data_IF_110754517461
#
_entry.id   IF_110754517461
#
_cell.length_a   1.000
_cell.length_b   1.000
_cell.length_c   1.000
_cell.angle_alpha   90.00
_cell.angle_beta   90.00
_cell.angle_gamma   90.00
#
_symmetry.space_group_name_H-M   'P 1'
#
loop_
_entity.id
_entity.type
_entity.pdbx_description
1 polymer ?
#
# COMPACT_ATOMS: atom_id res chain seq x y z
N UNK A 1 -1.64 19.87 6.68
CA UNK A 1 -0.89 18.85 6.77
C UNK A 1 -1.54 17.50 6.07
N UNK A 2 -2.64 17.52 5.48
CA UNK A 2 -3.08 16.38 4.88
C UNK A 2 -2.19 16.48 3.25
N UNK A 3 -2.32 17.44 2.95
CA UNK A 3 -2.32 18.06 1.64
C UNK A 3 -0.96 17.26 1.40
N UNK A 4 0.21 17.28 2.74
CA UNK A 4 1.70 17.18 2.67
C UNK A 4 1.96 15.59 2.48
N UNK A 5 1.41 15.23 3.26
CA UNK A 5 1.14 13.72 3.44
C UNK A 5 0.85 13.00 1.80
N UNK A 6 -0.51 13.16 1.27
CA UNK A 6 -0.49 13.33 -0.29
C UNK A 6 0.77 13.78 -1.08
N UNK A 7 1.25 14.72 -1.20
CA UNK A 7 2.49 15.10 -1.90
C UNK A 7 3.85 14.18 -1.35
N UNK A 8 4.00 13.88 -0.07
CA UNK A 8 5.02 13.02 0.10
C UNK A 8 4.67 11.48 -0.25
N UNK A 9 3.50 10.73 -0.23
CA UNK A 9 3.37 9.67 -0.42
C UNK A 9 3.50 9.78 -2.28
N UNK A 10 3.15 10.07 -3.04
CA UNK A 10 2.97 10.60 -4.95
C UNK A 10 4.31 10.64 -4.77
N UNK A 11 5.43 11.23 -4.08
CA UNK A 11 7.04 11.42 -4.19
C UNK A 11 7.39 10.11 -3.87
N UNK A 12 7.27 8.97 -3.26
CA UNK A 12 7.68 7.71 -2.94
C UNK A 12 7.53 7.80 -1.56
N UNK A 13 7.79 8.55 -0.92
CA UNK A 13 8.08 8.93 0.38
C UNK A 13 7.60 7.23 1.95
N UNK A 14 8.48 6.26 1.99
CA UNK A 14 7.95 5.35 2.41
C UNK A 14 7.63 5.30 4.08
N UNK A 15 7.67 6.28 4.63
CA UNK A 15 7.36 6.76 6.21
C UNK A 15 6.39 7.07 5.95
N UNK A 16 5.55 8.22 4.91
CA UNK A 16 4.58 8.83 4.68
C UNK A 16 3.36 7.79 4.53
N UNK A 17 4.11 6.99 3.51
CA UNK A 17 2.93 5.34 3.21
C UNK A 17 2.31 4.86 4.61
N UNK A 18 3.61 4.49 5.10
CA UNK A 18 3.47 3.57 6.79
C UNK A 18 2.02 4.35 7.66
N UNK A 19 2.66 5.50 7.80
CA UNK A 19 1.62 6.50 8.62
C UNK A 19 0.27 6.17 8.22
N UNK A 20 -0.11 6.25 6.94
CA UNK A 20 -1.50 6.42 5.73
C UNK A 20 -1.81 5.05 6.39
N UNK A 21 -1.17 3.73 6.19
CA UNK A 21 -1.30 2.45 6.38
C UNK A 21 -2.08 2.55 8.42
N UNK A 22 -1.26 2.75 9.00
CA UNK A 22 -1.55 2.78 10.17
C UNK A 22 -2.95 3.61 10.23
N UNK A 23 -3.13 5.12 9.86
CA UNK A 23 -4.41 5.44 10.15
C UNK A 23 -5.52 5.03 9.88
N UNK A 24 -5.38 4.18 8.36
CA UNK A 24 -6.34 3.12 7.94
C UNK A 24 -7.05 2.50 9.02
N UNK A 25 -5.71 1.65 9.60
CA UNK A 25 -6.08 0.32 10.00
C UNK A 25 -6.91 0.62 11.27
N UNK A 26 -6.40 1.83 11.56
CA UNK A 26 -7.11 2.80 13.30
C UNK A 26 -8.22 3.27 12.81
N UNK A 27 -8.96 3.52 11.60
CA UNK A 27 -10.31 3.53 11.37
C UNK A 27 -10.07 5.09 11.77
N UNK A 28 -9.61 5.94 11.70
CA UNK A 28 -9.36 7.56 11.51
C UNK A 28 -10.70 8.13 10.42
N UNK A 29 -10.74 9.13 11.24
CA UNK A 29 -11.64 9.75 9.84
C UNK A 29 -11.15 10.50 8.78
N UNK A 30 -9.95 10.87 8.92
CA UNK A 30 -8.53 12.17 8.07
C UNK A 30 -8.22 11.02 7.70
N UNK A 31 -8.31 9.66 7.61
CA UNK A 31 -7.49 8.42 6.54
C UNK A 31 -8.40 8.92 5.16
N UNK A 32 -9.99 8.87 5.23
CA UNK A 32 -10.67 9.04 3.91
C UNK A 32 -10.67 9.91 3.73
N UNK A 33 -10.15 11.25 3.80
CA UNK A 33 -10.16 12.36 3.18
C UNK A 33 -8.64 12.02 2.54
N UNK A 34 -7.77 11.62 3.42
CA UNK A 34 -6.39 11.22 2.20
C UNK A 34 -6.27 10.32 1.79
N UNK A 35 -7.45 9.18 1.37
CA UNK A 35 -7.82 8.22 0.20
C UNK A 35 -8.35 8.82 -0.81
N UNK A 36 -9.23 9.90 -0.41
CA UNK A 36 -10.00 9.99 -1.67
C UNK A 36 -9.02 11.24 -2.25
N UNK A 37 -8.28 11.95 -1.93
CA UNK A 37 -7.06 12.61 -2.57
C UNK A 37 -5.93 11.71 -3.57
N UNK A 38 -5.38 10.51 -3.20
CA UNK A 38 -5.08 9.54 -3.38
C UNK A 38 -5.64 9.17 -4.76
N UNK A 39 -6.83 8.77 -4.94
CA UNK A 39 -7.54 7.64 -5.83
C UNK A 39 -7.32 8.21 -7.25
N UNK A 40 -6.89 9.57 -7.33
CA UNK A 40 -6.69 10.07 -9.07
C UNK A 40 -5.25 9.38 -9.68
N UNK A 41 -4.80 9.03 -8.28
CA UNK A 41 -2.79 8.73 -8.47
C UNK A 41 -2.68 6.98 -8.47
N UNK A 42 -4.16 5.90 -8.70
CA UNK A 42 -3.98 5.00 -8.42
C UNK A 42 -4.70 4.27 -9.97
N UNK A 43 -4.61 2.92 -9.68
CA UNK A 43 -4.95 2.38 -11.12
C UNK A 43 -3.61 1.66 -11.89
N UNK A 44 -2.16 2.49 -11.85
CA UNK A 44 -1.41 2.03 -12.34
C UNK A 44 -0.50 0.68 -12.04
N UNK A 45 -1.36 -0.32 -11.20
CA UNK A 45 -0.07 -1.34 -10.43
C UNK A 45 -0.46 -2.53 -10.54
N UNK A 46 0.79 -3.55 -11.19
CA UNK A 46 0.34 -4.97 -11.35
C UNK A 46 -0.22 -5.89 -10.06
N UNK A 47 -1.20 -6.35 -10.17
CA UNK A 47 -2.23 -6.71 -8.54
C UNK A 47 -2.29 -8.22 -9.08
N UNK A 48 -1.08 -8.90 -8.21
CA UNK A 48 -1.47 -10.30 -7.83
C UNK A 48 -1.85 -11.27 -6.90
N UNK A 49 -2.96 -11.93 -6.52
CA UNK A 49 -3.15 -12.92 -5.41
C UNK A 49 -2.63 -13.89 -5.77
N UNK A 50 -1.85 -14.32 -4.15
CA UNK A 50 -1.18 -15.74 -3.98
C UNK A 50 -1.61 -16.13 -3.08
N UNK A 51 -2.52 -17.70 -3.64
CA UNK A 51 -3.05 -18.62 -2.23
C UNK A 51 -2.94 -19.88 -2.22
N UNK A 52 -3.27 -20.35 -1.37
CA UNK A 52 -2.61 -22.02 -1.10
C UNK A 52 -2.30 -22.43 0.47
N UNK A 53 -2.35 -23.56 0.47
CA UNK A 53 -2.60 -24.59 2.36
C UNK A 53 -1.66 -24.15 2.64
N UNK A 54 -1.02 -24.10 4.63
CA UNK A 54 -0.01 -23.81 5.26
C UNK A 54 0.69 -24.78 4.36
N UNK A 55 1.99 -25.17 4.87
CA UNK A 55 3.40 -25.37 3.84
C UNK A 55 3.90 -25.67 2.28
N UNK A 56 2.54 -24.74 1.98
CA UNK A 56 2.52 -25.07 0.10
C UNK A 56 3.60 -24.45 -0.57
N UNK A 57 4.92 -23.43 0.26
CA UNK A 57 5.75 -22.88 -0.40
C UNK A 57 5.67 -21.14 -0.94
N UNK A 58 4.01 -20.91 -0.52
CA UNK A 58 3.61 -19.49 -0.77
C UNK A 58 4.73 -18.40 -0.35
N UNK A 59 5.02 -18.27 0.95
CA UNK A 59 6.48 -17.31 1.12
C UNK A 59 7.61 -17.62 0.24
N UNK A 60 8.22 -18.77 0.21
CA UNK A 60 8.82 -19.07 -0.85
C UNK A 60 9.12 -18.39 -2.10
N UNK A 61 7.78 -18.73 -2.74
CA UNK A 61 7.34 -17.86 -4.08
C UNK A 61 7.28 -16.76 -4.35
N UNK A 62 6.64 -15.93 -3.06
CA UNK A 62 6.65 -14.63 -3.04
C UNK A 62 7.63 -14.18 -2.87
N UNK A 63 8.88 -14.69 -2.22
CA UNK A 63 9.56 -14.00 -2.12
C UNK A 63 10.97 -13.75 -3.80
N UNK A 64 10.93 -14.45 -3.75
CA UNK A 64 11.56 -14.93 -5.26
C UNK A 64 11.09 -13.94 -6.67
N UNK A 65 9.61 -13.85 -6.91
CA UNK A 65 8.33 -13.29 -7.40
C UNK A 65 8.96 -11.70 -7.57
N UNK A 66 8.95 -11.36 -5.83
CA UNK A 66 8.77 -9.65 -5.93
C UNK A 66 10.72 -9.15 -6.06
N UNK A 67 11.24 -9.86 -6.10
CA UNK A 67 13.03 -9.70 -6.61
C UNK A 67 13.00 -9.95 -8.43
N UNK A 68 12.02 -10.13 -9.28
CA UNK A 68 11.79 -10.41 -10.42
C UNK A 68 10.51 -9.72 -11.33
N UNK A 69 9.78 -9.30 -10.42
CA UNK A 69 8.38 -8.16 -11.18
C UNK A 69 9.35 -6.77 -10.50
#
# INVERSE_FOLDING_TARGET
>A
MEMEIVKKIINGDRRAAAKLITLVENNFSQAQEILKKLYNYTGNALIIGITGPPGSGKSTITDKLTKIL
#
